data_IF_225764824067
#
_entry.id   IF_225764824067
#
_cell.length_a   1.000
_cell.length_b   1.000
_cell.length_c   1.000
_cell.angle_alpha   90.00
_cell.angle_beta   90.00
_cell.angle_gamma   90.00
#
_symmetry.space_group_name_H-M   'P 1'
#
loop_
_entity.id
_entity.type
_entity.pdbx_description
1 polymer ?
#
# COMPACT_ATOMS: atom_id res chain seq x y z
N UNK A 1 -6.97 3.38 40.60
CA UNK A 1 -7.21 3.09 39.13
C UNK A 1 -5.41 3.39 38.49
N UNK A 2 -4.98 3.10 37.90
CA UNK A 2 -3.51 2.95 37.38
C UNK A 2 -3.40 4.54 36.09
N UNK A 3 -2.66 5.34 37.13
CA UNK A 3 -2.77 6.70 36.64
C UNK A 3 -1.23 7.34 35.80
N UNK A 4 -0.83 5.86 35.72
CA UNK A 4 -0.01 6.10 34.55
C UNK A 4 0.60 4.88 33.47
N UNK A 5 1.19 5.57 32.51
CA UNK A 5 1.18 4.66 31.29
C UNK A 5 2.07 5.03 29.87
N UNK A 6 2.54 3.92 29.50
CA UNK A 6 2.96 4.67 27.63
C UNK A 6 2.07 5.11 27.00
N UNK A 7 2.48 6.52 26.28
CA UNK A 7 2.16 6.83 25.50
C UNK A 7 2.79 6.37 24.16
N UNK A 8 2.65 6.05 22.94
CA UNK A 8 3.38 6.42 21.81
C UNK A 8 2.35 6.54 20.45
N UNK A 9 3.47 7.16 19.80
CA UNK A 9 2.17 7.95 18.46
C UNK A 9 3.14 7.92 17.25
N UNK A 10 3.21 7.10 16.46
CA UNK A 10 4.02 7.24 15.56
C UNK A 10 2.77 8.10 14.08
N UNK A 11 3.61 9.11 13.54
CA UNK A 11 3.39 10.50 12.97
C UNK A 11 4.24 10.18 11.08
N UNK A 12 3.18 10.28 10.92
CA UNK A 12 3.38 10.59 9.32
C UNK A 12 3.69 11.49 8.65
N UNK A 13 5.11 12.05 8.26
CA UNK A 13 5.55 12.96 8.20
C UNK A 13 5.31 13.17 6.61
N UNK A 14 5.54 14.49 5.91
CA UNK A 14 4.99 14.95 4.86
C UNK A 14 3.28 14.56 4.58
N UNK A 15 2.77 14.49 5.53
CA UNK A 15 0.89 14.24 4.86
C UNK A 15 0.65 14.89 4.33
N UNK A 16 0.59 16.59 4.96
CA UNK A 16 -0.45 17.88 4.70
C UNK A 16 -0.13 18.05 3.43
N UNK A 17 1.57 17.86 2.85
CA UNK A 17 1.78 18.17 1.48
C UNK A 17 1.50 17.24 0.96
N UNK A 18 1.48 15.93 1.34
CA UNK A 18 0.62 15.05 0.30
C UNK A 18 -0.89 14.75 0.08
N UNK A 19 -1.14 15.29 1.06
CA UNK A 19 -3.32 15.55 1.18
C UNK A 19 -3.91 16.98 0.06
N UNK A 20 -3.14 17.76 -0.04
CA UNK A 20 -2.85 19.17 -0.46
C UNK A 20 -2.64 19.16 -1.69
N UNK A 21 -1.71 18.09 -2.02
CA UNK A 21 -0.79 18.50 -3.49
C UNK A 21 -1.09 17.10 -4.71
N UNK A 22 -1.64 16.50 -3.98
CA UNK A 22 -2.47 15.23 -4.67
C UNK A 22 -4.23 14.52 -5.10
N UNK A 23 -3.95 13.77 -5.31
CA UNK A 23 -5.53 13.34 -5.79
C UNK A 23 -5.81 12.74 -4.27
N UNK A 24 -7.36 13.75 -3.72
CA UNK A 24 -7.98 13.37 -2.31
C UNK A 24 -8.57 12.03 -2.11
N UNK A 25 -8.33 11.27 -3.19
CA UNK A 25 -9.60 9.55 -3.17
C UNK A 25 -8.06 8.59 -2.68
N UNK A 26 -7.26 8.93 -3.94
CA UNK A 26 -5.79 7.95 -3.49
C UNK A 26 -5.00 8.36 -2.37
N UNK A 27 -4.95 9.80 -2.14
CA UNK A 27 -4.20 10.15 -1.05
C UNK A 27 -4.95 9.27 0.24
N UNK A 28 -6.27 9.76 0.34
CA UNK A 28 -6.99 8.99 1.56
C UNK A 28 -7.09 7.42 1.46
N UNK A 29 -6.76 6.58 0.25
CA UNK A 29 -6.63 5.31 0.47
C UNK A 29 -5.35 5.19 0.99
N UNK A 30 -4.17 5.58 0.73
CA UNK A 30 -2.91 5.30 0.48
C UNK A 30 -2.48 5.73 2.34
N UNK A 31 -2.80 6.36 3.10
CA UNK A 31 -2.68 6.87 4.24
C UNK A 31 -3.61 6.24 4.62
N UNK A 32 -5.02 5.57 4.82
CA UNK A 32 -5.72 4.41 5.52
C UNK A 32 -4.88 3.07 5.51
N UNK A 33 -4.44 2.99 4.28
CA UNK A 33 -3.75 1.28 4.33
C UNK A 33 -2.46 1.60 5.16
N UNK A 34 -1.63 2.54 5.13
CA UNK A 34 -0.43 3.47 6.14
C UNK A 34 -0.78 2.82 7.45
N UNK A 35 -2.13 3.42 7.80
CA UNK A 35 -1.79 3.66 9.27
C UNK A 35 -2.38 2.02 9.74
N UNK A 36 -3.10 1.40 8.94
CA UNK A 36 -3.62 0.24 9.48
C UNK A 36 -2.38 -1.07 9.28
N UNK A 37 -1.32 -0.61 8.51
CA UNK A 37 -0.35 -1.30 8.44
C UNK A 37 0.63 -0.93 9.50
N UNK A 38 0.30 0.84 10.70
CA UNK A 38 1.31 0.64 11.98
C UNK A 38 0.11 -0.07 12.67
N UNK A 39 -1.04 -0.14 12.84
CA UNK A 39 -1.35 -0.74 14.12
C UNK A 39 -1.37 -2.06 13.84
N UNK A 40 -1.53 -2.96 12.71
CA UNK A 40 -1.31 -4.04 12.28
C UNK A 40 0.22 -4.73 13.16
N UNK A 41 1.01 -3.46 12.88
CA UNK A 41 2.87 -3.50 13.71
C UNK A 41 2.69 -3.41 15.16
N UNK A 42 1.50 -3.31 15.80
CA UNK A 42 1.44 -3.22 17.63
C UNK A 42 1.85 -5.02 17.94
N UNK A 43 2.54 -4.78 18.24
CA UNK A 43 3.27 -6.01 18.89
C UNK A 43 3.52 -5.68 20.39
N UNK A 44 3.64 -4.52 21.28
CA UNK A 44 3.19 -4.82 22.38
C UNK A 44 1.86 -4.40 23.55
N UNK A 45 0.80 -5.36 22.60
CA UNK A 45 -0.69 -4.91 23.02
C UNK A 45 -0.86 -3.44 23.18
N UNK A 46 -0.70 -2.72 22.25
CA UNK A 46 -1.08 -0.90 22.80
C UNK A 46 -2.85 -0.93 22.37
N UNK A 47 -3.21 -0.35 23.27
CA UNK A 47 -4.73 0.33 23.04
C UNK A 47 -4.46 1.51 22.31
N UNK A 48 -5.51 1.83 20.93
CA UNK A 48 -5.54 3.00 20.87
C UNK A 48 -6.76 3.70 20.66
N UNK A 49 -6.03 5.26 20.95
CA UNK A 49 -6.77 5.86 21.90
C UNK A 49 -7.78 6.65 20.74
N UNK A 50 -6.87 7.06 19.83
CA UNK A 50 -7.82 8.03 18.96
C UNK A 50 -6.51 7.84 17.69
N UNK A 51 -7.10 7.91 16.26
CA UNK A 51 -6.47 8.74 14.93
C UNK A 51 -6.39 10.42 14.67
N UNK A 52 -5.72 10.69 14.57
CA UNK A 52 -5.83 12.11 13.79
C UNK A 52 -5.16 12.33 12.86
N UNK A 53 -5.45 11.82 11.72
CA UNK A 53 -4.85 12.12 10.40
C UNK A 53 -4.06 11.34 9.85
N UNK A 54 -2.47 12.00 10.15
CA UNK A 54 -1.63 11.24 9.90
C UNK A 54 -1.02 10.23 11.36
N UNK A 55 -1.72 10.40 12.50
CA UNK A 55 -0.76 10.07 13.66
C UNK A 55 -1.57 9.16 14.49
N UNK A 56 -1.22 7.80 14.89
CA UNK A 56 -2.32 7.08 16.10
C UNK A 56 -1.51 7.53 16.93
N UNK A 57 -2.39 7.96 17.76
CA UNK A 57 -2.19 7.48 20.06
C UNK A 57 -2.73 6.41 20.20
N UNK A 58 -1.32 5.66 20.37
CA UNK A 58 -1.47 4.29 21.29
C UNK A 58 -1.02 4.71 22.81
N UNK A 59 -1.76 3.65 23.47
CA UNK A 59 -1.60 3.92 24.68
C UNK A 59 -1.35 2.49 26.07
N UNK A 60 -0.67 2.57 26.73
CA UNK A 60 -0.74 1.33 27.83
C UNK A 60 -1.27 1.56 29.36
N UNK A 61 -1.92 1.39 30.20
CA UNK A 61 -1.42 1.57 31.55
C UNK A 61 -0.19 0.76 31.78
N UNK A 62 0.18 1.09 33.58
CA UNK A 62 0.84 0.39 34.01
C UNK A 62 2.09 0.54 33.79
N UNK A 63 3.12 -0.47 34.38
CA UNK A 63 4.17 -0.21 34.25
C UNK A 63 5.25 -0.11 32.77
N UNK A 64 6.28 1.03 32.92
CA UNK A 64 7.17 1.21 31.32
C UNK A 64 7.41 0.01 30.61
N UNK A 65 7.36 -0.27 29.62
CA UNK A 65 8.29 -1.83 28.44
C UNK A 65 9.68 -1.08 28.98
N UNK A 66 10.32 -2.07 28.70
CA UNK A 66 11.97 -1.85 28.78
C UNK A 66 12.19 -1.54 27.47
N UNK A 67 13.53 -0.58 27.47
CA UNK A 67 13.76 0.39 26.42
C UNK A 67 14.15 -0.43 24.72
N UNK A 68 14.75 -1.96 25.24
CA UNK A 68 14.79 -2.86 24.09
C UNK A 68 13.50 -3.38 23.00
N UNK A 69 12.32 -3.68 24.31
CA UNK A 69 11.04 -3.67 23.90
C UNK A 69 10.28 -2.72 22.83
N UNK A 70 10.35 -1.55 23.66
CA UNK A 70 9.99 -0.20 22.60
C UNK A 70 10.94 0.03 21.46
N UNK A 71 12.28 -0.82 21.29
CA UNK A 71 13.13 -0.35 20.40
C UNK A 71 12.39 -1.22 19.25
N UNK A 72 12.39 -2.83 19.46
CA UNK A 72 11.25 -3.73 18.65
C UNK A 72 10.16 -3.73 17.93
N UNK A 73 9.62 -2.11 18.79
CA UNK A 73 8.29 -1.79 18.15
C UNK A 73 8.37 -0.81 17.54
N UNK A 74 9.34 0.13 17.76
CA UNK A 74 9.80 1.14 17.20
C UNK A 74 10.63 0.91 15.42
N UNK A 75 10.88 -0.48 15.42
CA UNK A 75 12.25 -1.19 14.40
C UNK A 75 10.70 -1.51 13.52
N UNK A 76 9.81 -2.77 14.30
CA UNK A 76 8.96 -3.39 13.71
C UNK A 76 8.03 -2.43 12.87
N UNK A 77 7.08 -0.93 13.14
CA UNK A 77 6.57 -0.39 12.81
C UNK A 77 7.09 0.48 11.61
N UNK A 78 8.31 0.82 12.02
CA UNK A 78 9.24 1.23 10.57
C UNK A 78 9.78 0.51 9.42
N UNK A 79 10.10 -0.35 10.09
CA UNK A 79 10.25 -1.43 8.79
C UNK A 79 9.05 -1.73 8.05
N UNK A 80 7.77 -1.97 8.59
CA UNK A 80 6.72 -2.45 7.99
C UNK A 80 6.10 -1.19 6.73
N UNK A 81 5.96 0.01 7.44
CA UNK A 81 5.74 1.01 6.82
C UNK A 81 6.60 1.17 5.45
N UNK A 82 7.74 1.65 5.92
CA UNK A 82 8.59 1.62 4.37
C UNK A 82 8.70 0.54 3.96
N UNK A 83 8.54 -0.89 3.76
CA UNK A 83 7.92 -1.96 2.90
C UNK A 83 7.02 -1.47 2.53
N UNK A 84 5.71 -1.34 2.83
CA UNK A 84 5.17 -0.71 2.60
C UNK A 84 4.76 0.46 1.39
N UNK A 85 5.84 1.43 1.73
CA UNK A 85 6.25 2.30 0.72
C UNK A 85 6.31 1.90 -0.30
N UNK A 86 7.75 1.40 -0.28
CA UNK A 86 8.61 0.21 -1.58
C UNK A 86 7.74 -0.54 -2.36
N UNK A 87 6.31 -1.15 -2.09
CA UNK A 87 5.49 -1.63 -2.75
C UNK A 87 4.46 -0.78 -3.56
N UNK A 88 4.70 0.68 -2.98
CA UNK A 88 3.93 1.24 -3.75
C UNK A 88 4.85 1.56 -5.09
N UNK A 89 6.17 2.09 -4.86
CA UNK A 89 7.07 2.62 -6.26
C UNK A 89 7.23 1.42 -7.07
N UNK A 90 6.96 -0.52 -7.22
CA UNK A 90 7.27 -1.14 -7.97
C UNK A 90 5.89 -1.71 -8.11
N UNK A 91 4.97 -2.53 -7.72
CA UNK A 91 3.42 -3.05 -7.78
C UNK A 91 2.60 -2.08 -8.40
N UNK A 92 2.31 -0.63 -7.98
CA UNK A 92 1.62 0.38 -8.46
C UNK A 92 0.87 0.15 -9.86
N UNK A 93 -0.17 0.06 -9.94
CA UNK A 93 -0.59 -0.03 -11.42
C UNK A 93 -1.28 1.99 -11.81
N UNK A 94 -1.53 2.08 -11.18
CA UNK A 94 -1.60 3.97 -11.21
C UNK A 94 -0.53 4.94 -11.17
N UNK A 95 -0.75 5.62 -12.24
CA UNK A 95 0.20 6.80 -12.78
C UNK A 95 -0.28 8.29 -11.81
N UNK A 96 -0.90 8.23 -11.04
CA UNK A 96 -1.81 9.45 -10.27
C UNK A 96 -0.32 9.80 -9.39
N UNK A 97 -0.58 11.30 -9.50
CA UNK A 97 0.41 12.25 -8.79
C UNK A 97 0.85 11.31 -7.21
N UNK A 98 -0.74 11.43 -6.48
CA UNK A 98 -0.82 10.57 -5.59
C UNK A 98 -0.19 9.43 -4.79
N UNK A 99 0.10 8.30 -5.88
CA UNK A 99 0.43 6.69 -5.97
C UNK A 99 1.61 7.15 -6.12
N UNK A 100 2.16 8.22 -7.03
CA UNK A 100 3.79 8.69 -7.47
C UNK A 100 4.65 9.51 -6.02
N UNK A 101 3.91 10.51 -5.46
CA UNK A 101 4.85 10.55 -4.21
C UNK A 101 4.53 10.24 -3.38
N UNK A 102 3.32 8.58 -2.79
CA UNK A 102 3.59 7.82 -1.66
C UNK A 102 5.11 8.13 -1.28
N UNK A 103 6.35 7.61 -1.97
CA UNK A 103 7.28 7.23 -1.45
C UNK A 103 8.22 8.09 -0.52
N UNK A 104 7.62 9.53 -0.61
CA UNK A 104 8.15 10.65 -0.15
C UNK A 104 7.55 10.90 1.41
N UNK A 105 6.68 10.12 1.85
CA UNK A 105 6.50 10.15 3.04
C UNK A 105 7.36 9.03 4.17
N UNK A 106 7.52 9.50 5.22
CA UNK A 106 8.46 9.15 6.60
C UNK A 106 7.28 9.37 7.45
N UNK A 107 8.67 8.54 8.18
CA UNK A 107 7.70 8.22 9.55
C UNK A 107 8.39 8.60 10.93
N UNK A 108 8.07 9.27 11.67
CA UNK A 108 8.61 9.72 12.65
C UNK A 108 8.04 9.07 14.34
N UNK A 109 8.27 8.49 15.37
CA UNK A 109 8.08 7.97 16.33
C UNK A 109 7.98 8.92 17.44
N UNK A 110 7.01 9.07 18.40
CA UNK A 110 7.00 9.97 20.08
C UNK A 110 7.28 8.83 20.85
N UNK A 111 7.96 9.10 22.27
CA UNK A 111 7.33 8.14 23.31
C UNK A 111 7.40 9.08 24.48
N UNK A 112 6.77 8.49 25.32
CA UNK A 112 6.30 9.05 26.44
C UNK A 112 5.73 8.69 28.32
N UNK A 113 6.52 8.56 28.75
CA UNK A 113 5.56 7.99 29.76
C UNK A 113 5.40 8.41 30.67
N UNK A 114 4.39 8.98 31.57
CA UNK A 114 4.04 9.76 32.27
C UNK A 114 2.44 9.48 33.26
N UNK A 115 1.89 10.21 33.59
CA UNK A 115 0.16 10.57 34.02
C UNK A 115 -0.89 11.21 33.18
N UNK A 116 -1.79 10.04 32.60
CA UNK A 116 -2.94 10.15 32.54
C UNK A 116 -4.08 8.86 32.97
N UNK A 117 -5.31 10.13 32.60
CA UNK A 117 -6.98 8.63 32.73
C UNK A 117 -7.73 8.68 31.76
N UNK A 118 -8.37 7.82 31.76
CA UNK A 118 -9.17 7.29 30.52
C UNK A 118 -10.74 8.32 31.26
N UNK A 119 -11.39 9.43 30.30
CA UNK A 119 -12.87 9.33 30.54
C UNK A 119 -13.83 9.14 29.65
N UNK A 120 -14.69 8.73 29.24
CA UNK A 120 -16.02 8.29 28.52
C UNK A 120 -16.76 9.76 28.30
N UNK A 121 -16.75 9.99 27.15
CA UNK A 121 -17.96 10.98 26.46
C UNK A 121 -18.99 10.33 25.56
N UNK A 122 -19.98 9.87 26.27
CA UNK A 122 -20.84 8.52 25.52
C UNK A 122 -20.09 7.79 24.82
N UNK A 123 -20.06 7.35 23.66
CA UNK A 123 -19.76 6.18 23.20
C UNK A 123 -18.00 6.72 22.91
N UNK A 124 -17.52 7.59 23.27
CA UNK A 124 -16.11 7.84 22.95
C UNK A 124 -15.10 7.95 24.18
N UNK A 125 -14.45 7.09 24.53
CA UNK A 125 -13.21 7.00 25.06
C UNK A 125 -11.85 7.51 24.75
N UNK A 126 -11.98 8.73 25.99
CA UNK A 126 -10.49 9.56 25.13
C UNK A 126 -10.01 9.67 26.73
N UNK A 127 -8.21 9.80 26.44
CA UNK A 127 -7.13 10.30 27.42
C UNK A 127 -7.18 11.72 27.73
N UNK A 128 -7.37 12.05 29.15
CA UNK A 128 -6.77 13.38 29.76
C UNK A 128 -5.82 13.59 30.66
N UNK A 129 -4.51 14.33 30.52
CA UNK A 129 -4.01 14.29 31.56
C UNK A 129 -2.64 15.54 31.13
N UNK A 130 -1.94 15.88 32.12
CA UNK A 130 -0.79 16.63 31.51
C UNK A 130 0.18 16.23 30.66
N UNK A 131 0.27 14.93 30.42
CA UNK A 131 1.34 14.00 30.13
C UNK A 131 0.61 13.72 28.21
N UNK A 132 -0.53 13.60 28.15
CA UNK A 132 -1.59 13.90 27.25
C UNK A 132 -1.18 15.30 25.94
N UNK A 133 -1.09 16.25 26.91
CA UNK A 133 -0.70 17.50 26.29
C UNK A 133 0.93 17.68 25.88
N UNK A 134 1.86 17.25 27.04
CA UNK A 134 2.96 16.88 26.52
C UNK A 134 3.03 16.38 25.10
N UNK A 135 2.71 14.93 25.24
CA UNK A 135 2.83 14.35 23.95
C UNK A 135 2.65 15.16 22.91
N UNK A 136 1.61 15.42 22.83
CA UNK A 136 0.68 16.03 21.58
C UNK A 136 1.59 17.69 21.09
N UNK A 137 1.99 18.32 22.47
CA UNK A 137 3.18 19.52 21.93
C UNK A 137 4.27 18.79 21.07
N UNK A 138 5.19 17.52 21.44
CA UNK A 138 6.10 16.91 21.19
C UNK A 138 5.98 16.42 19.61
N UNK A 139 4.63 16.23 19.36
CA UNK A 139 4.47 16.04 17.32
C UNK A 139 4.76 17.35 16.81
N UNK A 140 4.85 18.76 17.31
CA UNK A 140 5.08 19.48 16.59
C UNK A 140 6.94 20.21 17.24
N UNK A 141 7.87 19.58 16.69
CA UNK A 141 8.92 20.05 17.29
C UNK A 141 10.41 20.90 16.30
N UNK A 142 10.76 21.58 16.45
CA UNK A 142 11.90 21.56 15.64
C UNK A 142 13.48 20.83 15.26
N UNK A 143 13.20 19.45 15.07
CA UNK A 143 13.39 18.41 14.58
C UNK A 143 13.76 18.67 13.03
N UNK A 144 14.96 18.95 12.21
CA UNK A 144 14.94 19.33 10.97
C UNK A 144 14.81 17.86 10.51
N UNK A 145 14.88 16.39 10.63
CA UNK A 145 14.83 14.96 9.90
C UNK A 145 13.19 14.79 10.39
N UNK A 146 12.76 13.64 9.65
CA UNK A 146 11.41 13.23 9.42
C UNK A 146 11.10 12.03 9.65
N UNK A 147 12.53 11.15 9.94
CA UNK A 147 12.71 9.88 10.67
C UNK A 147 13.46 9.79 11.49
N UNK A 148 12.65 9.79 12.68
CA UNK A 148 13.42 9.51 14.17
C UNK A 148 12.25 8.94 14.99
N UNK A 149 12.94 8.56 16.12
CA UNK A 149 12.40 8.19 17.28
C UNK A 149 12.90 9.02 18.39
N UNK A 150 11.75 10.08 19.24
CA UNK A 150 11.71 10.57 20.36
C UNK A 150 11.77 10.10 21.46
N UNK A 151 12.15 10.02 22.69
CA UNK A 151 11.84 9.44 24.07
C UNK A 151 12.18 11.03 24.79
N UNK A 152 11.36 10.79 25.44
CA UNK A 152 11.25 11.64 26.99
C UNK A 152 11.93 11.41 28.24
N UNK A 153 12.60 12.14 29.03
CA UNK A 153 13.11 11.68 30.01
C UNK A 153 12.82 10.72 31.00
N UNK A 154 11.50 10.40 31.09
CA UNK A 154 10.65 9.77 31.88
C UNK A 154 10.77 8.37 31.52
N UNK A 155 11.50 7.82 30.10
CA UNK A 155 11.68 6.55 29.84
C UNK A 155 13.13 6.57 29.61
N UNK A 156 13.89 7.72 29.29
CA UNK A 156 15.31 7.33 29.05
C UNK A 156 15.85 8.39 30.26
N UNK A 157 16.67 8.06 31.31
CA UNK A 157 17.79 8.54 32.06
C UNK A 157 18.50 8.88 31.72
N UNK A 158 19.27 9.71 32.34
CA UNK A 158 20.59 10.71 31.79
C UNK A 158 21.94 9.79 31.35
N UNK A 159 22.06 8.31 32.37
CA UNK A 159 22.34 7.54 32.10
C UNK A 159 22.98 6.81 30.65
N UNK A 160 23.62 6.89 29.53
CA UNK A 160 23.51 6.49 28.04
C UNK A 160 22.34 5.42 27.79
N UNK A 161 21.93 5.64 26.65
CA UNK A 161 21.12 3.99 26.33
C UNK A 161 22.31 2.93 26.02
N UNK A 162 21.95 1.86 26.90
CA UNK A 162 22.91 1.04 26.70
C UNK A 162 22.90 -0.01 25.47
N UNK A 163 23.73 0.06 24.64
CA UNK A 163 23.51 -1.10 23.55
C UNK A 163 22.01 -1.45 22.86
N UNK A 164 21.59 -0.35 21.94
CA UNK A 164 20.63 -1.16 21.37
C UNK A 164 21.20 -1.04 20.12
N UNK A 165 21.31 -0.62 19.27
CA UNK A 165 22.25 -0.66 17.94
C UNK A 165 23.09 0.54 17.57
N UNK A 166 24.50 -0.13 16.96
CA UNK A 166 25.52 0.60 17.13
C UNK A 166 25.07 1.62 16.33
N UNK A 167 24.58 1.56 15.53
CA UNK A 167 24.86 2.81 14.80
C UNK A 167 23.38 4.02 15.07
N UNK A 168 23.03 3.91 16.22
CA UNK A 168 22.00 4.88 16.66
C UNK A 168 22.86 5.72 18.10
N UNK A 169 22.57 6.96 17.19
CA UNK A 169 23.56 7.79 17.46
C UNK A 169 21.92 9.02 18.59
N UNK A 170 22.47 9.27 20.11
CA UNK A 170 21.42 9.82 20.46
C UNK A 170 21.79 11.35 20.98
N UNK A 171 20.70 12.54 20.30
CA UNK A 171 20.26 13.81 20.70
C UNK A 171 19.80 13.92 21.34
N UNK A 172 20.27 15.26 22.81
CA UNK A 172 18.88 15.79 23.32
C UNK A 172 18.76 17.12 22.65
N UNK A 173 17.60 17.05 22.83
CA UNK A 173 17.05 18.58 22.51
C UNK A 173 16.04 19.18 23.38
N UNK A 174 15.38 20.06 23.84
CA UNK A 174 14.40 20.70 24.61
C UNK A 174 13.40 21.66 23.65
N UNK A 175 11.88 21.19 23.84
CA UNK A 175 11.09 22.34 23.43
C UNK A 175 10.72 23.04 24.32
N UNK A 176 10.50 24.35 24.03
CA UNK A 176 9.71 25.27 24.71
C UNK A 176 8.45 25.24 24.67
N UNK A 177 7.73 25.52 25.98
CA UNK A 177 5.99 25.43 25.63
C UNK A 177 5.86 26.18 26.74
N UNK A 178 4.53 26.85 26.80
CA UNK A 178 3.63 27.77 27.41
C UNK A 178 3.59 27.43 29.40
N UNK A 179 3.71 25.76 28.96
CA UNK A 179 4.23 25.48 30.35
C UNK A 179 5.46 25.20 31.06
N UNK A 180 6.45 25.29 30.41
CA UNK A 180 7.77 25.10 30.92
C UNK A 180 8.62 24.23 29.45
N UNK A 181 9.58 23.73 29.84
CA UNK A 181 10.69 23.18 29.25
C UNK A 181 10.73 21.69 29.42
N UNK A 182 10.21 20.65 28.19
CA UNK A 182 10.33 19.46 28.13
C UNK A 182 11.57 18.63 27.16
N UNK A 183 12.25 17.93 27.87
CA UNK A 183 13.11 18.01 27.53
C UNK A 183 13.46 16.32 26.68
N UNK A 184 13.69 15.96 26.13
CA UNK A 184 13.76 14.64 25.12
C UNK A 184 15.48 14.41 24.72
N UNK A 185 15.35 13.09 24.39
CA UNK A 185 16.80 12.20 23.53
C UNK A 185 15.59 12.13 22.34
N UNK A 186 16.15 11.82 21.14
CA UNK A 186 16.29 11.73 19.78
C UNK A 186 17.61 10.71 19.24
N UNK A 187 16.88 9.57 18.17
CA UNK A 187 17.85 9.41 17.54
C UNK A 187 17.23 9.01 16.02
N UNK A 188 18.02 9.23 14.70
CA UNK A 188 17.57 8.68 13.32
C UNK A 188 17.09 7.54 13.41
N UNK A 189 16.32 6.93 12.15
CA UNK A 189 15.73 6.23 11.82
C UNK A 189 15.94 5.34 10.29
N UNK A 190 16.54 5.91 9.83
CA UNK A 190 16.67 5.92 8.25
C UNK A 190 17.95 4.97 8.12
N UNK A 191 18.75 4.04 9.23
CA UNK A 191 19.71 3.10 8.66
C UNK A 191 18.70 1.87 8.67
N UNK A 192 17.71 1.67 9.76
CA UNK A 192 16.73 0.60 9.58
C UNK A 192 15.72 0.90 8.17
N UNK A 193 15.95 1.45 7.17
CA UNK A 193 15.19 1.81 5.93
C UNK A 193 16.47 1.59 4.68
N UNK A 194 17.51 1.52 5.24
CA UNK A 194 18.69 0.90 4.22
C UNK A 194 19.24 -0.04 4.39
N UNK A 195 18.71 -0.88 5.41
CA UNK A 195 18.69 -2.37 6.09
C UNK A 195 17.83 -3.03 5.36
N UNK A 196 17.09 -2.73 4.67
CA UNK A 196 15.86 -3.35 4.24
C UNK A 196 16.04 -4.02 2.97
N UNK A 197 15.79 -4.69 2.90
CA UNK A 197 15.95 -5.84 1.97
C UNK A 197 15.40 -5.12 0.58
N UNK A 198 16.20 -5.65 -0.74
CA UNK A 198 15.85 -4.73 -1.90
C UNK A 198 14.17 -5.44 -2.25
N UNK A 199 13.06 -5.17 -2.41
CA UNK A 199 11.89 -6.26 -3.61
C UNK A 199 12.27 -5.52 -4.69
N UNK A 200 12.23 -6.98 -5.57
CA UNK A 200 12.57 -7.27 -6.70
C UNK A 200 11.23 -6.89 -7.68
N UNK A 201 11.03 -5.81 -8.38
CA UNK A 201 9.31 -5.70 -9.33
C UNK A 201 9.13 -7.24 -10.15
N UNK A 202 8.14 -7.35 -9.82
CA UNK A 202 7.44 -8.80 -10.02
C UNK A 202 7.55 -8.87 -11.56
N UNK A 203 8.52 -10.00 -12.41
CA UNK A 203 8.41 -9.76 -13.59
C UNK A 203 7.68 -10.89 -14.21
N UNK A 204 7.06 -10.85 -15.74
CA UNK A 204 6.64 -11.77 -16.07
C UNK A 204 7.30 -13.17 -16.38
N UNK A 205 7.04 -13.91 -15.89
CA UNK A 205 7.43 -15.53 -16.17
C UNK A 205 6.45 -16.74 -17.36
N UNK A 206 6.84 -16.90 -18.16
CA UNK A 206 6.03 -17.77 -19.10
C UNK A 206 7.60 -18.85 -19.98
N UNK A 207 8.32 -18.80 -19.12
CA UNK A 207 9.45 -19.79 -19.49
C UNK A 207 8.61 -20.59 -19.83
N UNK A 208 8.15 -22.07 -18.64
CA UNK A 208 7.43 -23.17 -18.56
C UNK A 208 6.45 -22.82 -19.73
N UNK A 209 5.95 -21.46 -19.96
CA UNK A 209 4.39 -21.86 -20.55
C UNK A 209 4.30 -21.84 -22.27
N UNK A 210 3.21 -22.08 -22.84
CA UNK A 210 3.20 -22.41 -24.29
C UNK A 210 2.01 -21.20 -24.57
N UNK A 211 2.44 -20.35 -25.51
CA UNK A 211 1.01 -19.26 -26.18
C UNK A 211 0.69 -20.17 -26.78
N UNK A 212 -1.08 -20.26 -26.30
CA UNK A 212 -1.86 -21.21 -27.05
C UNK A 212 -3.38 -20.44 -27.44
N UNK A 213 -3.39 -19.04 -27.44
CA UNK A 213 -4.37 -18.27 -27.83
C UNK A 213 -3.78 -16.62 -28.00
N UNK A 214 -4.28 -15.73 -28.92
CA UNK A 214 -4.18 -14.28 -28.88
C UNK A 214 -5.49 -14.03 -29.89
N UNK A 215 -5.58 -12.75 -29.24
CA UNK A 215 -6.45 -11.88 -30.08
C UNK A 215 -6.31 -9.90 -30.22
N UNK A 216 -6.62 -9.31 -30.75
CA UNK A 216 -5.90 -8.09 -30.78
C UNK A 216 -6.95 -7.01 -31.42
N UNK A 217 -7.01 -5.80 -30.59
CA UNK A 217 -8.42 -5.24 -31.29
C UNK A 217 -7.83 -4.06 -30.62
N UNK A 218 -8.28 -2.89 -31.61
CA UNK A 218 -8.04 -1.57 -31.61
C UNK A 218 -9.33 -0.84 -31.06
N UNK A 219 -9.14 0.60 -30.24
CA UNK A 219 -9.98 1.47 -29.70
C UNK A 219 -9.50 2.53 -29.84
N UNK A 220 -10.62 3.57 -29.95
CA UNK A 220 -11.05 4.96 -30.33
C UNK A 220 -10.94 5.23 -28.86
N UNK A 221 -9.84 5.38 -28.19
CA UNK A 221 -9.36 6.09 -26.78
C UNK A 221 -7.86 5.89 -26.19
N UNK A 222 -7.71 6.63 -25.59
CA UNK A 222 -6.15 7.11 -24.83
C UNK A 222 -6.21 5.37 -24.22
N UNK A 223 -4.63 5.49 -23.75
CA UNK A 223 -4.26 4.14 -23.49
C UNK A 223 -4.60 3.51 -21.90
N UNK A 224 -4.72 4.76 -21.20
CA UNK A 224 -4.68 4.65 -19.57
C UNK A 224 -6.43 4.29 -19.35
N UNK A 225 -7.33 4.82 -20.37
CA UNK A 225 -8.47 4.41 -19.98
C UNK A 225 -8.71 2.98 -20.39
N UNK A 226 -8.12 2.60 -21.64
CA UNK A 226 -7.90 1.26 -21.65
C UNK A 226 -7.65 0.12 -20.87
N UNK A 227 -6.58 0.77 -20.30
CA UNK A 227 -5.45 -0.07 -18.90
C UNK A 227 -7.09 -0.05 -17.62
N UNK A 228 -7.85 1.06 -17.57
CA UNK A 228 -8.45 0.52 -16.47
C UNK A 228 -9.76 0.29 -16.59
N UNK A 229 -9.86 0.51 -17.80
CA UNK A 229 -11.30 -0.60 -18.04
C UNK A 229 -11.04 -1.84 -18.31
N UNK A 230 -9.61 -2.41 -18.70
CA UNK A 230 -9.33 -3.89 -18.73
C UNK A 230 -8.58 -4.49 -17.22
N UNK A 231 -8.01 -3.56 -16.45
CA UNK A 231 -7.13 -4.57 -15.15
C UNK A 231 -8.00 -3.60 -14.06
N UNK A 232 -8.61 -3.25 -14.27
CA UNK A 232 -9.61 -3.17 -13.26
C UNK A 232 -10.47 -4.50 -12.86
N UNK A 233 -10.82 -5.73 -11.60
CA UNK A 233 -11.04 -6.49 -11.61
C UNK A 233 -12.37 -6.59 -11.61
N UNK A 234 -13.37 -5.39 -11.23
CA UNK A 234 -14.44 -4.59 -11.21
C UNK A 234 -15.15 -4.52 -12.22
N UNK A 235 -14.88 -4.13 -13.32
CA UNK A 235 -14.86 -4.57 -14.71
C UNK A 235 -15.29 -5.94 -15.17
N UNK A 236 -14.66 -6.75 -14.55
CA UNK A 236 -14.64 -8.45 -15.30
C UNK A 236 -15.85 -8.58 -16.14
N UNK A 237 -16.73 -8.74 -15.03
CA UNK A 237 -18.12 -9.39 -15.18
C UNK A 237 -18.99 -8.25 -16.38
N UNK A 238 -18.80 -7.32 -16.43
CA UNK A 238 -19.23 -6.18 -17.65
C UNK A 238 -18.69 -6.62 -19.08
N UNK A 239 -17.47 -6.95 -19.33
CA UNK A 239 -16.97 -7.56 -20.57
C UNK A 239 -16.50 -8.27 -20.73
N UNK A 240 -15.88 -9.30 -19.90
CA UNK A 240 -15.43 -11.02 -20.12
C UNK A 240 -16.77 -12.22 -19.82
N UNK A 241 -16.57 -12.48 -21.13
CA UNK A 241 -17.64 -13.92 -21.08
C UNK A 241 -17.37 -14.84 -20.31
N UNK A 242 -18.40 -15.17 -19.70
CA UNK A 242 -18.28 -16.20 -18.80
C UNK A 242 -18.18 -15.85 -17.44
N UNK A 243 -17.49 -14.51 -16.96
CA UNK A 243 -17.70 -13.62 -15.53
C UNK A 243 -18.89 -13.44 -15.56
N UNK A 244 -19.45 -13.80 -14.45
CA UNK A 244 -20.80 -13.15 -13.63
C UNK A 244 -20.39 -12.81 -12.35
N UNK A 245 -19.69 -12.71 -11.72
CA UNK A 245 -19.44 -11.80 -10.74
C UNK A 245 -17.62 -11.53 -9.80
N UNK A 246 -16.97 -10.67 -9.70
CA UNK A 246 -15.87 -10.69 -8.87
C UNK A 246 -15.79 -10.24 -7.94
N UNK A 247 -15.06 -11.17 -6.81
CA UNK A 247 -15.05 -11.01 -5.27
C UNK A 247 -13.68 -10.18 -4.86
N UNK A 248 -13.40 -9.00 -4.52
CA UNK A 248 -11.62 -8.61 -4.56
C UNK A 248 -11.85 -8.75 -3.31
N UNK A 249 -10.72 -9.41 -2.56
CA UNK A 249 -9.39 -9.55 -1.39
C UNK A 249 -9.45 -7.85 -1.20
N UNK A 250 -9.82 -7.45 -0.74
CA UNK A 250 -9.68 -6.65 0.92
C UNK A 250 -7.98 -5.33 0.19
N UNK A 251 -7.97 -4.89 -1.08
CA UNK A 251 -6.48 -4.35 -1.39
C UNK A 251 -8.14 -2.84 -2.14
N UNK A 252 -7.59 -1.07 -1.31
CA UNK A 252 -8.13 -0.29 -1.61
C UNK A 252 -7.60 0.06 -3.19
N UNK A 253 -6.44 0.01 -3.57
CA UNK A 253 -5.96 0.73 -5.01
C UNK A 253 -5.42 -0.39 -5.92
N UNK A 254 -5.74 -0.56 -6.91
CA UNK A 254 -5.70 -1.46 -8.27
C UNK A 254 -3.39 -1.81 -8.06
N UNK A 255 -3.04 -2.99 -7.85
CA UNK A 255 -1.65 -3.28 -8.12
C UNK A 255 -1.17 -4.44 -8.37
N UNK A 256 0.15 -4.84 -8.59
CA UNK A 256 0.57 -6.33 -8.53
C UNK A 256 0.43 -6.80 -7.55
N UNK A 257 0.29 -8.23 -7.26
CA UNK A 257 -0.36 -9.23 -6.43
C UNK A 257 -1.59 -9.10 -5.36
N UNK A 258 -2.41 -8.52 -6.33
CA UNK A 258 -4.18 -8.50 -6.11
C UNK A 258 -4.38 -9.58 -6.43
N UNK A 259 -5.09 -10.36 -5.56
CA UNK A 259 -6.08 -11.40 -5.74
C UNK A 259 -7.36 -11.04 -5.85
N UNK A 260 -8.64 -12.06 -6.35
CA UNK A 260 -9.62 -12.07 -6.66
C UNK A 260 -10.19 -13.24 -7.04
N UNK A 261 -11.23 -13.43 -5.79
CA UNK A 261 -12.02 -14.71 -6.54
C UNK A 261 -12.85 -14.40 -7.62
N UNK A 262 -13.16 -14.85 -8.87
CA UNK A 262 -14.04 -14.68 -10.17
C UNK A 262 -15.02 -15.95 -10.17
N UNK A 263 -16.33 -15.40 -10.07
CA UNK A 263 -17.13 -16.61 -10.12
C UNK A 263 -17.65 -16.75 -11.54
N UNK A 264 -17.25 -17.47 -12.44
CA UNK A 264 -17.52 -17.70 -13.91
C UNK A 264 -19.03 -19.04 -13.72
N UNK A 265 -19.71 -18.84 -15.08
CA UNK A 265 -20.67 -19.64 -15.40
C UNK A 265 -21.02 -21.14 -14.94
N UNK A 266 -19.11 -21.62 -14.66
CA UNK A 266 -18.62 -22.99 -15.29
C UNK A 266 -17.88 -23.70 -14.03
N UNK A 267 -17.68 -22.68 -13.36
CA UNK A 267 -17.18 -22.74 -11.82
C UNK A 267 -16.47 -21.33 -10.86
N UNK A 268 -15.41 -21.47 -10.38
CA UNK A 268 -14.56 -20.07 -9.64
C UNK A 268 -13.66 -20.53 -10.04
N UNK A 269 -12.77 -19.50 -10.18
CA UNK A 269 -11.21 -19.35 -9.87
C UNK A 269 -10.77 -17.86 -9.29
N UNK A 270 -9.74 -18.17 -8.31
CA UNK A 270 -8.89 -16.97 -7.80
C UNK A 270 -7.92 -16.83 -9.19
N UNK A 271 -7.88 -15.25 -9.61
CA UNK A 271 -6.55 -14.76 -10.42
C UNK A 271 -5.92 -14.11 -9.67
N UNK A 272 -4.56 -14.20 -9.90
CA UNK A 272 -3.77 -12.70 -9.41
C UNK A 272 -2.80 -12.19 -9.95
N UNK A 273 -3.05 -10.82 -9.86
CA UNK A 273 -2.12 -10.10 -10.64
C UNK A 273 -0.68 -10.24 -10.52
N UNK A 274 -0.10 -10.84 -10.92
CA UNK A 274 1.30 -11.17 -11.97
C UNK A 274 2.40 -10.58 -11.86
N UNK A 275 2.43 -9.80 -13.38
CA UNK A 275 3.42 -8.51 -13.29
C UNK A 275 3.00 -7.13 -14.03
N UNK A 276 3.31 -6.42 -13.61
CA UNK A 276 2.91 -4.99 -14.69
C UNK A 276 4.21 -4.01 -15.32
N UNK A 277 4.76 -3.49 -16.12
CA UNK A 277 5.26 -2.77 -16.88
C UNK A 277 4.36 -1.90 -17.81
N UNK A 278 5.04 -0.35 -17.00
CA UNK A 278 4.13 0.76 -17.77
C UNK A 278 5.67 1.41 -18.62
N UNK A 279 5.38 2.01 -20.05
CA UNK A 279 6.28 3.20 -20.37
C UNK A 279 4.93 4.11 -21.36
N UNK A 280 5.35 5.21 -21.77
CA UNK A 280 4.57 6.09 -22.31
C UNK A 280 3.77 5.84 -23.74
N UNK A 281 4.51 4.52 -24.44
CA UNK A 281 3.93 3.92 -25.41
C UNK A 281 3.44 2.83 -25.36
N UNK A 282 3.51 1.87 -24.28
CA UNK A 282 3.31 0.85 -24.19
C UNK A 282 2.99 0.17 -22.56
N UNK A 283 1.91 0.00 -22.03
CA UNK A 283 1.53 -1.08 -21.00
C UNK A 283 1.62 -2.45 -21.10
N UNK A 284 1.90 -2.80 -20.05
CA UNK A 284 2.15 -4.65 -19.80
C UNK A 284 2.01 -5.16 -19.02
N UNK A 285 0.38 -5.45 -18.82
CA UNK A 285 0.34 -6.53 -17.29
C UNK A 285 -0.21 -7.89 -17.34
N UNK A 286 0.10 -8.92 -16.33
CA UNK A 286 -0.58 -10.36 -16.55
C UNK A 286 -1.23 -10.96 -15.30
N UNK A 287 -1.76 -11.65 -15.78
CA UNK A 287 -3.12 -12.33 -14.46
C UNK A 287 -2.60 -13.49 -14.64
N UNK A 288 -2.68 -14.74 -13.51
CA UNK A 288 -2.91 -15.95 -13.60
C UNK A 288 -2.89 -16.91 -12.60
N UNK A 289 -3.48 -18.28 -12.80
CA UNK A 289 -4.31 -18.55 -11.72
C UNK A 289 -3.22 -18.97 -10.50
N UNK A 290 -3.87 -19.34 -9.24
CA UNK A 290 -3.23 -19.67 -7.87
C UNK A 290 -2.07 -21.11 -8.56
N UNK A 291 -2.34 -22.04 -9.38
CA UNK A 291 -1.98 -23.09 -9.02
C UNK A 291 -0.44 -22.74 -10.40
N UNK A 292 -0.84 -21.17 -10.93
CA UNK A 292 0.22 -21.05 -12.16
C UNK A 292 0.12 -21.66 -13.37
N UNK A 293 -0.95 -22.11 -13.63
CA UNK A 293 -1.01 -23.00 -14.94
C UNK A 293 -1.63 -22.39 -16.33
N UNK A 294 -1.76 -21.61 -15.76
CA UNK A 294 -2.72 -20.92 -17.12
C UNK A 294 -2.26 -19.05 -16.88
N UNK A 295 -1.78 -18.10 -17.74
CA UNK A 295 -1.13 -16.59 -17.73
C UNK A 295 -1.88 -16.22 -19.18
N UNK A 296 -2.67 -15.03 -18.48
CA UNK A 296 -3.34 -14.28 -19.43
C UNK A 296 -2.50 -12.47 -19.61
N UNK A 297 -1.66 -12.52 -20.71
CA UNK A 297 -0.83 -10.86 -20.60
C UNK A 297 -1.53 -10.49 -21.62
N UNK A 298 -1.97 -9.24 -21.07
CA UNK A 298 -2.37 -8.15 -21.67
C UNK A 298 -1.55 -6.98 -22.50
N UNK A 299 -1.05 -6.51 -23.17
CA UNK A 299 -0.34 -5.62 -24.00
C UNK A 299 -1.20 -4.72 -24.62
N UNK A 300 -0.66 -3.56 -24.20
CA UNK A 300 -1.88 -1.85 -24.40
C UNK A 300 -0.87 -1.16 -25.23
N UNK A 301 -1.19 -1.08 -26.42
CA UNK A 301 -0.17 -0.44 -27.36
C UNK A 301 -0.81 1.63 -27.86
N UNK A 302 -0.26 2.27 -27.68
CA UNK A 302 -0.01 3.50 -28.26
C UNK A 302 -0.48 3.71 -29.84
N UNK A 303 -1.04 3.54 -30.07
CA UNK A 303 -0.98 3.69 -31.92
C UNK A 303 -1.34 5.24 -32.15
N UNK A 304 -1.72 6.59 -31.47
CA UNK A 304 -1.99 7.71 -31.83
C UNK A 304 -2.30 8.21 -30.64
N UNK A 305 -2.45 9.59 -30.34
CA UNK A 305 -2.93 9.89 -29.17
C UNK A 305 -4.24 9.69 -28.87
N UNK A 306 -5.39 9.43 -29.73
CA UNK A 306 -6.72 8.63 -29.13
C UNK A 306 -7.02 7.12 -29.53
N UNK A 307 -6.07 6.25 -30.10
CA UNK A 307 -5.98 5.08 -30.58
C UNK A 307 -4.99 4.35 -29.98
N UNK A 308 -5.43 3.56 -29.38
CA UNK A 308 -5.00 2.32 -28.59
C UNK A 308 -5.24 1.18 -29.14
N UNK A 309 -4.00 0.00 -29.15
CA UNK A 309 -4.30 -1.71 -29.53
C UNK A 309 -4.32 -2.29 -28.08
N UNK A 310 -5.09 -2.59 -27.60
CA UNK A 310 -5.04 -4.11 -26.60
C UNK A 310 -5.01 -5.43 -27.47
N UNK A 311 -3.76 -6.15 -26.78
CA UNK A 311 -3.41 -7.53 -27.50
C UNK A 311 -3.56 -7.98 -26.08
N UNK A 312 -4.35 -9.69 -26.07
CA UNK A 312 -4.44 -10.55 -25.38
C UNK A 312 -4.47 -11.56 -25.50
N UNK A 313 -3.10 -12.28 -24.59
CA UNK A 313 -2.18 -13.57 -25.02
C UNK A 313 -2.45 -14.09 -24.13
N UNK A 314 -2.72 -15.64 -24.40
CA UNK A 314 -3.29 -16.19 -23.48
C UNK A 314 -2.15 -17.76 -23.11
N UNK A 315 -1.46 -18.08 -21.92
CA UNK A 315 -0.46 -18.95 -22.16
C UNK A 315 -0.67 -20.56 -21.20
N UNK A 316 -0.33 -20.96 -21.57
CA UNK A 316 -0.80 -22.75 -20.57
C UNK A 316 0.85 -23.54 -20.01
N UNK A 317 0.62 -23.85 -19.01
CA UNK A 317 1.93 -24.57 -18.45
C UNK A 317 2.28 -25.53 -19.77
N UNK A 318 3.48 -25.54 -19.89
CA UNK A 318 3.99 -27.42 -21.41
C UNK A 318 3.50 -28.56 -20.52
N UNK A 319 1.98 -29.05 -21.32
CA UNK A 319 2.09 -30.41 -21.28
C UNK A 319 1.55 -30.71 -22.51
N UNK A 320 1.73 -31.31 -23.32
CA UNK A 320 1.48 -31.92 -24.67
C UNK A 320 0.05 -32.28 -25.05
N UNK A 321 -0.72 -32.96 -23.61
CA UNK A 321 -1.71 -33.36 -23.85
C UNK A 321 -2.74 -32.40 -24.00
N UNK A 322 -2.63 -31.99 -22.94
CA UNK A 322 -3.70 -30.84 -22.68
C UNK A 322 -3.71 -29.67 -23.82
N UNK A 323 -2.33 -29.46 -24.00
CA UNK A 323 -2.12 -28.20 -25.16
C UNK A 323 -3.07 -28.93 -26.53
N UNK A 324 -2.94 -30.23 -27.36
CA UNK A 324 -3.48 -30.94 -27.79
C UNK A 324 -4.81 -31.22 -27.77
N UNK A 325 -5.21 -31.18 -27.00
CA UNK A 325 -6.88 -31.15 -26.20
C UNK A 325 -7.22 -29.50 -26.39
N UNK A 326 -6.99 -28.30 -26.36
CA UNK A 326 -7.43 -27.24 -26.32
C UNK A 326 -7.31 -26.80 -27.84
N UNK A 327 -6.23 -27.26 -28.54
CA UNK A 327 -6.49 -27.17 -30.11
C UNK A 327 -7.29 -27.99 -30.69
N UNK A 328 -7.59 -28.98 -30.55
CA UNK A 328 -8.96 -29.56 -31.16
C UNK A 328 -9.93 -29.27 -30.62
N UNK A 329 -10.13 -29.22 -29.38
CA UNK A 329 -11.53 -29.23 -29.15
C UNK A 329 -12.04 -27.61 -28.49
N UNK A 330 -11.14 -26.88 -28.19
CA UNK A 330 -11.67 -25.51 -27.47
C UNK A 330 -11.01 -24.05 -27.87
N UNK A 331 -10.26 -24.35 -28.87
CA UNK A 331 -9.51 -23.05 -29.68
C UNK A 331 -10.72 -22.12 -30.28
N UNK A 332 -11.08 -22.45 -31.09
CA UNK A 332 -12.29 -21.81 -31.95
C UNK A 332 -13.10 -21.31 -30.84
N UNK A 333 -13.95 -22.08 -29.93
CA UNK A 333 -14.77 -21.55 -28.87
C UNK A 333 -14.18 -20.34 -28.36
N UNK A 334 -12.99 -20.40 -27.33
CA UNK A 334 -11.83 -19.38 -26.80
C UNK A 334 -11.73 -18.46 -27.66
N UNK A 335 -11.10 -18.28 -28.78
CA UNK A 335 -10.69 -17.38 -29.73
C UNK A 335 -12.08 -16.62 -29.92
N UNK A 336 -13.23 -17.22 -30.32
CA UNK A 336 -14.84 -16.47 -30.38
C UNK A 336 -15.13 -15.75 -29.01
N UNK A 337 -14.91 -16.26 -27.98
CA UNK A 337 -15.28 -15.56 -26.75
C UNK A 337 -14.15 -14.53 -26.44
N UNK A 338 -12.84 -14.52 -26.81
CA UNK A 338 -12.06 -13.92 -26.65
C UNK A 338 -12.69 -12.82 -27.26
N UNK A 339 -12.85 -12.94 -28.72
CA UNK A 339 -12.94 -11.43 -29.38
C UNK A 339 -14.16 -10.45 -29.35
N UNK A 340 -15.61 -11.41 -28.50
CA UNK A 340 -16.50 -11.02 -28.23
C UNK A 340 -16.68 -10.70 -26.93
N UNK A 341 -15.46 -11.17 -26.34
CA UNK A 341 -15.06 -10.01 -24.62
C UNK A 341 -14.82 -8.53 -25.28
N UNK A 342 -13.19 -8.73 -26.16
CA UNK A 342 -12.89 -7.61 -26.33
C UNK A 342 -13.50 -6.34 -26.78
N UNK A 343 -14.83 -7.09 -28.09
CA UNK A 343 -16.32 -5.77 -28.19
C UNK A 343 -16.61 -5.62 -26.56
N UNK A 344 -17.17 -6.31 -26.04
CA UNK A 344 -17.72 -5.80 -24.70
C UNK A 344 -17.29 -4.62 -24.60
N UNK A 345 -15.54 -5.11 -24.02
CA UNK A 345 -14.49 -4.17 -23.83
C UNK A 345 -15.18 -2.43 -24.31
N UNK A 346 -15.80 -2.19 -25.35
CA UNK A 346 -16.04 -1.09 -25.86
C UNK A 346 -17.15 0.14 -25.01
N UNK A 347 -17.60 -0.86 -24.50
CA UNK A 347 -18.84 0.06 -23.84
C UNK A 347 -18.13 0.75 -22.65
N UNK A 348 -17.50 -0.31 -22.00
CA UNK A 348 -16.56 -0.18 -20.51
C UNK A 348 -15.19 1.02 -20.61
N UNK A 349 -15.02 1.23 -21.64
CA UNK A 349 -14.16 2.12 -21.90
C UNK A 349 -14.83 3.90 -22.43
N UNK A 350 -15.54 3.09 -22.79
CA UNK A 350 -16.66 4.99 -22.91
C UNK A 350 -17.17 5.48 -21.38
N UNK A 351 -17.29 4.76 -20.33
CA UNK A 351 -17.35 5.25 -19.37
C UNK A 351 -16.76 5.57 -18.09
N UNK A 352 -15.19 4.91 -18.58
CA UNK A 352 -14.28 5.33 -17.64
C UNK A 352 -13.84 7.00 -17.77
N UNK A 353 -14.11 7.67 -16.85
CA UNK A 353 -13.72 9.04 -16.87
C UNK A 353 -12.00 9.54 -15.94
N UNK A 354 -11.31 9.74 -16.72
CA UNK A 354 -9.84 9.85 -15.80
C UNK A 354 -9.57 11.48 -16.20
N UNK A 355 -9.19 12.05 -15.33
CA UNK A 355 -8.53 13.45 -15.40
C UNK A 355 -7.60 14.01 -16.66
N UNK A 356 -7.88 15.20 -17.01
CA UNK A 356 -7.68 15.91 -18.53
C UNK A 356 -5.68 15.06 -18.57
N UNK A 357 -5.29 15.69 -17.28
CA UNK A 357 -3.82 15.04 -16.54
C UNK A 357 -2.96 13.99 -16.95
N UNK A 358 -3.69 13.00 -16.77
CA UNK A 358 -3.31 11.66 -16.95
C UNK A 358 -3.33 10.96 -18.88
N UNK A 359 -3.61 11.60 -19.44
CA UNK A 359 -3.98 11.64 -20.79
C UNK A 359 -3.21 12.69 -21.71
N UNK A 360 -2.25 12.86 -21.21
CA UNK A 360 -1.40 13.31 -22.11
C UNK A 360 0.24 12.55 -21.73
#
# INVERSE_FOLDING_TARGET
METKGLLFIPDISGFTRFVNETEIDHSRMIIQELLEVLINSNQLDLEVSEIEGDAILFYRFGESPDIEALYRQVQKMFCDFHRRLSLYEIRRYCQCNACLSAVNLSLKIITHYGEFTGYNVRNFNKLIGKDIIVAHQLLKNDIEQHEYWLVTRNLLHDDQPVYLANWMKWNRSVKKTDTGEIEFHYTQLSQLKNDLPDEEPARLDISDKVKVASASMEYDCHMIPLFHASGNFNYRNRWQDGVVKVEEDTHHLPRVGMRCRVLMDTGEVNIYSASFSYNPNKIQFSETDDRHTNTTVYTLERLSNKHSRLTIDFYLKKNSIRQLLFRFREEAKFHHKLRHSMHNLEHVVKEIRIPREYLQ
#
